data_IF_401772137500
#
_entry.id   IF_401772137500
#
_cell.length_a   1.000
_cell.length_b   1.000
_cell.length_c   1.000
_cell.angle_alpha   90.00
_cell.angle_beta   90.00
_cell.angle_gamma   90.00
#
_symmetry.space_group_name_H-M   'P 1'
#
loop_
_entity.id
_entity.type
_entity.pdbx_description
1 polymer ?
#
# COMPACT_ATOMS: atom_id res chain seq x y z
N UNK A 1 2.63 13.17 -11.40
CA UNK A 1 2.51 12.38 -10.21
C UNK A 1 2.32 12.99 -9.17
N UNK A 2 2.91 13.83 -8.83
CA UNK A 2 3.14 14.73 -7.30
C UNK A 2 1.52 15.05 -6.83
N UNK A 3 1.11 15.88 -8.24
CA UNK A 3 -0.35 16.33 -7.74
C UNK A 3 -1.35 15.44 -7.64
N UNK A 4 -1.35 14.59 -8.21
CA UNK A 4 -2.05 13.13 -8.29
C UNK A 4 -1.85 13.01 -6.46
N UNK A 5 -0.65 12.22 -6.24
CA UNK A 5 -0.79 12.17 -4.58
C UNK A 5 -1.52 13.61 -3.89
N UNK A 6 -1.44 14.70 -3.92
CA UNK A 6 -1.93 15.58 -3.46
C UNK A 6 -3.63 15.51 -3.26
N UNK A 7 -4.07 15.41 -4.45
CA UNK A 7 -5.50 15.10 -4.91
C UNK A 7 -6.27 14.06 -3.96
N UNK A 8 -5.03 13.45 -4.21
CA UNK A 8 -6.25 12.00 -3.65
C UNK A 8 -5.72 12.38 -2.17
N UNK A 9 -4.91 12.34 -1.23
CA UNK A 9 -4.49 12.63 -0.24
C UNK A 9 -5.34 13.78 0.32
N UNK A 10 -5.90 15.07 -0.36
CA UNK A 10 -6.88 15.85 0.05
C UNK A 10 -8.08 15.01 -0.09
N UNK A 11 -8.78 14.61 -1.14
CA UNK A 11 -9.83 14.01 -1.04
C UNK A 11 -9.73 13.11 0.43
N UNK A 12 -9.29 12.32 0.93
CA UNK A 12 -8.85 11.43 1.75
C UNK A 12 -9.02 12.25 3.03
N UNK A 13 -8.43 13.25 3.38
CA UNK A 13 -8.62 13.90 4.50
C UNK A 13 -9.97 14.51 4.92
N UNK A 14 -10.16 15.23 3.81
CA UNK A 14 -11.95 15.90 4.02
C UNK A 14 -12.84 15.13 4.28
N UNK A 15 -12.93 13.64 3.50
CA UNK A 15 -13.56 12.99 4.28
C UNK A 15 -13.69 12.22 5.45
N UNK A 16 -12.33 12.08 6.03
CA UNK A 16 -12.13 12.08 7.34
C UNK A 16 -12.83 13.07 8.76
N UNK A 17 -12.27 14.39 7.85
CA UNK A 17 -12.54 15.94 8.89
C UNK A 17 -13.94 15.67 8.85
N UNK A 18 -15.01 15.33 7.83
CA UNK A 18 -16.29 15.13 7.65
C UNK A 18 -16.66 14.37 8.54
N UNK A 19 -16.03 13.21 8.86
CA UNK A 19 -16.43 12.11 9.64
C UNK A 19 -16.25 12.81 11.25
N UNK A 20 -15.12 13.38 11.60
CA UNK A 20 -14.23 13.18 12.72
C UNK A 20 -15.60 14.58 13.31
N UNK A 21 -16.02 15.72 12.55
CA UNK A 21 -16.68 16.97 12.46
C UNK A 21 -17.47 17.00 13.37
N UNK A 22 -18.53 16.32 13.57
CA UNK A 22 -19.83 15.79 14.25
C UNK A 22 -19.91 15.75 14.95
N UNK A 23 -18.54 14.94 15.95
CA UNK A 23 -18.72 14.12 17.14
C UNK A 23 -17.62 14.35 17.77
N UNK A 24 -16.38 15.20 17.45
CA UNK A 24 -15.24 15.36 18.08
C UNK A 24 -14.12 13.81 17.89
N UNK A 25 -14.78 12.93 17.48
CA UNK A 25 -13.92 11.23 17.46
C UNK A 25 -14.99 10.63 16.21
N UNK A 26 -14.45 9.98 15.50
CA UNK A 26 -15.10 9.25 14.93
C UNK A 26 -14.24 7.60 14.48
N UNK A 27 -15.15 6.74 14.74
CA UNK A 27 -14.29 5.28 14.71
C UNK A 27 -14.20 5.15 12.96
N UNK A 28 -13.23 4.20 12.75
CA UNK A 28 -12.86 4.54 11.00
C UNK A 28 -12.42 2.88 10.82
N UNK A 29 -12.70 1.95 9.99
CA UNK A 29 -12.48 0.75 9.82
C UNK A 29 -10.86 1.81 8.45
N UNK A 30 -9.42 2.06 8.86
CA UNK A 30 -8.77 2.37 8.08
C UNK A 30 -8.13 1.27 6.75
N UNK A 31 -9.05 -0.06 7.03
CA UNK A 31 -8.12 -0.46 6.08
C UNK A 31 -8.89 -0.98 4.44
N UNK A 32 -10.09 -0.53 4.33
CA UNK A 32 -10.55 -0.27 3.33
C UNK A 32 -10.64 1.57 2.73
N UNK A 33 -10.42 2.21 3.65
CA UNK A 33 -9.61 3.87 3.31
C UNK A 33 -8.17 3.64 2.51
N UNK A 34 -7.14 2.79 3.18
CA UNK A 34 -6.03 2.60 3.03
C UNK A 34 -6.49 1.90 0.99
N UNK A 35 -6.84 0.94 1.28
CA UNK A 35 -7.12 0.34 -0.23
C UNK A 35 -7.62 1.16 -1.16
N UNK A 36 -8.73 1.75 -0.38
CA UNK A 36 -9.56 2.78 -1.91
C UNK A 36 -8.11 4.04 -2.22
N UNK A 37 -7.74 4.51 -1.36
CA UNK A 37 -6.61 5.64 -1.34
C UNK A 37 -5.37 5.11 -2.51
N UNK A 38 -4.99 3.88 -2.14
CA UNK A 38 -3.55 3.55 -3.07
C UNK A 38 -3.92 3.51 -4.50
N UNK A 39 -5.46 2.96 -4.41
CA UNK A 39 -6.40 2.37 -5.54
C UNK A 39 -6.38 3.40 -6.65
N UNK A 40 -6.54 4.79 -6.11
CA UNK A 40 -6.62 6.39 -6.68
C UNK A 40 -5.61 6.51 -7.16
N UNK A 41 -4.64 6.93 -6.06
CA UNK A 41 -3.23 7.63 -6.06
C UNK A 41 -2.70 6.60 -7.68
N UNK A 42 -2.54 5.09 -7.59
CA UNK A 42 -1.87 4.73 -8.82
C UNK A 42 -2.82 4.77 -9.97
N UNK A 43 -4.39 4.95 -10.04
CA UNK A 43 -5.22 5.30 -10.85
C UNK A 43 -4.66 6.50 -11.73
N UNK A 44 -4.57 7.05 -11.28
CA UNK A 44 -4.44 8.92 -11.57
C UNK A 44 -2.77 9.23 -11.92
N UNK A 45 -2.19 8.68 -11.51
CA UNK A 45 -0.55 8.58 -12.08
C UNK A 45 -0.23 7.33 -12.77
N UNK A 46 -0.97 6.58 -13.36
CA UNK A 46 -0.68 5.24 -14.38
C UNK A 46 -1.60 5.78 -15.46
N UNK A 47 -3.09 6.34 -15.62
CA UNK A 47 -3.90 6.38 -16.21
C UNK A 47 -4.85 7.64 -16.10
N UNK A 48 -4.69 8.50 -15.59
CA UNK A 48 -5.03 9.85 -15.40
C UNK A 48 -6.46 9.98 -14.95
N UNK A 49 -7.33 10.35 -15.50
CA UNK A 49 -8.73 10.97 -15.33
C UNK A 49 -9.46 9.70 -15.74
N UNK A 50 -9.36 8.75 -15.90
CA UNK A 50 -10.32 7.05 -15.98
C UNK A 50 -10.80 6.21 -14.97
N UNK A 51 -10.64 6.85 -13.67
CA UNK A 51 -10.82 6.46 -12.35
C UNK A 51 -11.53 5.11 -11.57
N UNK A 52 -12.38 5.94 -12.71
CA UNK A 52 -14.25 5.22 -12.48
C UNK A 52 -14.13 3.41 -13.23
N UNK A 53 -13.44 3.87 -14.27
CA UNK A 53 -13.76 2.35 -15.45
C UNK A 53 -12.29 1.53 -15.13
N UNK A 54 -11.07 1.93 -14.75
CA UNK A 54 -10.17 1.16 -14.25
C UNK A 54 -10.56 -0.06 -12.75
N UNK A 55 -10.92 0.93 -11.76
CA UNK A 55 -11.36 0.34 -10.54
C UNK A 55 -11.97 -0.70 -10.52
N UNK A 56 -13.29 -1.21 -11.31
CA UNK A 56 -13.64 -2.07 -11.26
C UNK A 56 -12.81 -3.34 -12.47
N UNK A 57 -12.40 -3.17 -12.79
CA UNK A 57 -11.36 -4.03 -13.74
C UNK A 57 -10.37 -4.53 -12.87
N UNK A 58 -9.86 -3.87 -11.91
CA UNK A 58 -8.70 -3.87 -10.86
C UNK A 58 -9.12 -4.48 -9.48
N UNK A 59 -10.49 -4.14 -9.04
CA UNK A 59 -10.91 -4.64 -8.01
C UNK A 59 -11.11 -6.54 -8.59
N UNK A 60 -11.36 -7.05 -10.30
CA UNK A 60 -12.05 -8.36 -10.13
C UNK A 60 -10.47 -9.28 -10.22
N UNK A 61 -9.35 -8.30 -10.44
CA UNK A 61 -7.97 -8.75 -10.55
C UNK A 61 -7.66 -8.84 -9.45
N UNK A 62 -7.65 -8.18 -8.55
CA UNK A 62 -7.26 -8.21 -7.14
C UNK A 62 -7.75 -9.62 -6.48
N UNK A 63 -9.62 -9.63 -6.59
CA UNK A 63 -10.10 -10.73 -6.10
C UNK A 63 -9.50 -12.49 -7.33
N UNK A 64 -9.13 -12.07 -8.49
CA UNK A 64 -8.74 -12.88 -9.07
C UNK A 64 -7.38 -13.64 -8.35
N UNK A 65 -6.34 -12.82 -7.86
CA UNK A 65 -5.16 -12.55 -7.15
C UNK A 65 -5.15 -13.68 -6.05
N UNK A 66 -6.43 -12.80 -5.25
CA UNK A 66 -6.56 -13.52 -3.99
C UNK A 66 -6.94 -15.32 -4.32
N UNK A 67 -7.46 -15.32 -5.02
CA UNK A 67 -8.01 -17.02 -5.26
C UNK A 67 -7.01 -17.86 -6.11
N UNK A 68 -5.69 -17.13 -6.63
CA UNK A 68 -5.08 -17.99 -7.10
C UNK A 68 -4.08 -18.46 -6.25
N UNK A 69 -3.82 -17.43 -5.57
CA UNK A 69 -2.88 -17.47 -4.01
C UNK A 69 -3.55 -18.39 -3.02
N UNK A 70 -4.77 -18.41 -3.00
CA UNK A 70 -5.85 -19.33 -1.76
C UNK A 70 -5.81 -20.56 -2.15
N UNK A 71 -5.56 -20.68 -3.34
CA UNK A 71 -5.31 -22.19 -4.26
C UNK A 71 -3.91 -22.75 -4.27
N UNK A 72 -2.74 -21.86 -4.25
CA UNK A 72 -1.43 -22.25 -4.13
C UNK A 72 -0.77 -22.27 -2.76
N UNK A 73 -1.44 -22.84 -2.00
CA UNK A 73 -0.66 -23.14 -0.76
C UNK A 73 0.77 -24.32 -0.96
N UNK A 74 1.24 -24.66 -1.76
CA UNK A 74 1.98 -25.56 -2.77
C UNK A 74 3.35 -24.99 -2.58
N UNK A 75 3.24 -23.77 -3.27
CA UNK A 75 4.43 -22.83 -3.69
C UNK A 75 5.19 -22.37 -2.76
N UNK A 76 4.90 -22.41 -0.84
CA UNK A 76 5.91 -22.26 -0.33
C UNK A 76 6.85 -22.90 0.26
N UNK A 77 6.76 -24.28 -0.02
CA UNK A 77 8.04 -24.99 -0.34
C UNK A 77 9.44 -24.35 -0.51
N UNK A 78 10.35 -23.76 0.30
CA UNK A 78 11.59 -23.65 0.17
C UNK A 78 12.13 -24.53 -0.98
N UNK A 79 12.37 -24.19 -2.30
CA UNK A 79 13.20 -25.05 -3.18
C UNK A 79 12.26 -25.74 -4.48
N UNK A 80 11.25 -25.20 -4.06
CA UNK A 80 9.96 -25.93 -5.39
C UNK A 80 10.34 -25.58 -6.70
N UNK A 81 10.41 -24.65 -6.74
CA UNK A 81 11.42 -23.86 -8.19
C UNK A 81 12.70 -24.88 -8.76
N UNK A 82 12.77 -25.60 -8.16
CA UNK A 82 14.41 -26.25 -8.51
C UNK A 82 13.57 -27.96 -8.61
N UNK A 83 12.30 -28.29 -8.17
CA UNK A 83 11.65 -29.70 -8.54
C UNK A 83 11.82 -29.57 -10.12
N UNK A 84 12.26 -30.96 -10.58
CA UNK A 84 11.36 -31.00 -11.99
C UNK A 84 10.42 -31.11 -12.56
N UNK A 85 8.99 -30.08 -12.39
CA UNK A 85 8.05 -30.62 -12.25
C UNK A 85 7.54 -29.75 -13.87
N UNK A 86 6.42 -29.97 -14.40
CA UNK A 86 5.68 -29.62 -15.59
C UNK A 86 5.74 -27.87 -15.71
N UNK A 87 5.29 -27.50 -15.04
CA UNK A 87 5.56 -25.62 -14.19
C UNK A 87 6.63 -25.67 -14.89
N UNK A 88 7.57 -25.68 -13.72
CA UNK A 88 9.05 -25.45 -13.84
C UNK A 88 10.07 -25.96 -14.91
N UNK A 89 9.72 -26.88 -16.12
CA UNK A 89 10.26 -27.20 -16.73
C UNK A 89 9.79 -25.68 -18.30
N UNK A 90 8.52 -25.67 -17.95
CA UNK A 90 7.72 -24.92 -19.11
C UNK A 90 8.49 -23.02 -18.63
N UNK A 91 8.93 -23.16 -17.13
CA UNK A 91 9.14 -21.99 -16.78
C UNK A 91 10.90 -21.45 -17.53
N UNK A 92 11.19 -22.83 -17.16
CA UNK A 92 12.81 -22.56 -17.76
C UNK A 92 13.19 -22.46 -19.22
N UNK A 93 11.90 -23.07 -19.75
CA UNK A 93 12.14 -22.54 -21.23
C UNK A 93 12.04 -21.26 -21.56
N UNK A 94 10.55 -21.09 -20.68
CA UNK A 94 10.25 -19.50 -21.17
C UNK A 94 11.83 -18.43 -20.95
N UNK A 95 12.73 -18.71 -19.75
CA UNK A 95 13.57 -18.07 -18.91
C UNK A 95 14.79 -18.28 -19.96
N UNK A 96 14.51 -19.59 -20.77
CA UNK A 96 15.93 -19.59 -22.11
C UNK A 96 15.29 -18.94 -23.48
N UNK A 97 14.07 -18.77 -23.71
CA UNK A 97 13.49 -18.03 -24.88
C UNK A 97 13.78 -16.40 -24.71
N UNK A 98 13.06 -16.21 -23.87
CA UNK A 98 13.44 -15.10 -23.00
C UNK A 98 15.02 -14.03 -23.09
N UNK A 99 15.87 -15.12 -23.29
CA UNK A 99 17.52 -14.63 -23.72
C UNK A 99 17.25 -14.58 -25.20
N UNK A 100 17.09 -14.62 -25.90
CA UNK A 100 17.22 -14.49 -27.59
C UNK A 100 16.34 -14.60 -28.40
N UNK A 101 15.38 -13.39 -28.28
CA UNK A 101 14.85 -12.40 -29.23
C UNK A 101 13.94 -11.46 -28.14
N UNK A 102 14.52 -10.55 -27.79
CA UNK A 102 13.85 -9.15 -27.74
C UNK A 102 12.38 -8.90 -28.65
N UNK A 103 11.42 -9.68 -28.60
CA UNK A 103 10.05 -9.44 -29.60
C UNK A 103 9.41 -8.24 -29.11
N UNK A 104 9.15 -7.07 -29.39
CA UNK A 104 8.49 -6.15 -28.95
C UNK A 104 7.01 -6.83 -28.39
N UNK A 105 6.70 -6.50 -26.75
CA UNK A 105 5.88 -6.92 -26.26
C UNK A 105 4.70 -6.80 -26.90
N UNK A 106 2.96 -7.51 -27.10
CA UNK A 106 2.09 -7.48 -27.63
C UNK A 106 1.13 -6.66 -26.39
N UNK A 107 0.01 -5.71 -27.10
CA UNK A 107 -0.61 -4.96 -26.20
C UNK A 107 -1.24 -5.41 -24.81
N UNK A 108 -1.77 -6.83 -25.25
CA UNK A 108 -2.16 -7.71 -24.38
C UNK A 108 -1.16 -7.50 -23.18
N UNK A 109 -0.08 -8.17 -23.77
CA UNK A 109 0.88 -8.84 -22.63
C UNK A 109 1.22 -6.88 -21.70
N UNK A 110 1.14 -6.26 -22.33
CA UNK A 110 1.68 -5.07 -21.64
C UNK A 110 0.16 -4.85 -20.72
N UNK A 111 -0.81 -4.82 -21.41
CA UNK A 111 -1.95 -4.77 -20.35
C UNK A 111 -2.01 -5.59 -18.70
N UNK A 112 -1.47 -6.69 -19.57
CA UNK A 112 -1.38 -7.93 -17.94
C UNK A 112 0.50 -7.38 -17.12
N UNK A 113 1.23 -7.17 -17.59
CA UNK A 113 2.11 -6.08 -16.81
C UNK A 113 1.71 -4.93 -16.15
N UNK A 114 0.98 -4.16 -16.79
CA UNK A 114 0.22 -2.79 -16.48
C UNK A 114 -0.55 -3.46 -14.87
N UNK A 115 -1.48 -4.12 -14.78
CA UNK A 115 -1.98 -4.86 -13.84
C UNK A 115 -1.07 -5.40 -12.90
N UNK A 116 -0.39 -6.21 -13.08
CA UNK A 116 0.60 -6.59 -12.15
C UNK A 116 1.29 -5.44 -11.16
N UNK A 117 1.75 -4.68 -12.02
CA UNK A 117 2.06 -3.37 -11.47
C UNK A 117 1.24 -2.79 -10.60
N UNK A 118 -0.18 -2.36 -11.04
CA UNK A 118 -1.36 -1.76 -10.15
C UNK A 118 -1.22 -2.14 -8.70
N UNK A 119 -1.71 -3.79 -9.06
CA UNK A 119 -1.98 -4.77 -8.35
C UNK A 119 -0.62 -4.78 -6.90
N UNK A 120 0.70 -5.04 -7.14
CA UNK A 120 1.85 -5.00 -6.39
C UNK A 120 1.78 -3.73 -5.62
N UNK A 121 1.68 -2.14 -6.47
CA UNK A 121 1.62 -0.76 -5.78
C UNK A 121 0.72 -0.52 -4.58
N UNK A 122 -0.43 -1.24 -4.99
CA UNK A 122 -1.55 -0.94 -4.55
C UNK A 122 -1.37 -1.55 -3.30
N UNK A 123 -1.81 -2.82 -2.98
CA UNK A 123 -1.75 -3.62 -2.11
C UNK A 123 -0.41 -3.97 -1.02
N UNK A 124 0.82 -3.34 -1.70
CA UNK A 124 1.59 -3.60 -0.71
C UNK A 124 1.99 -2.37 0.10
N UNK A 125 1.33 -0.71 -0.30
CA UNK A 125 1.46 0.31 -0.01
C UNK A 125 0.30 0.51 1.20
N UNK A 126 -1.28 0.20 0.65
CA UNK A 126 -1.75 -0.03 1.58
C UNK A 126 -1.44 -0.74 2.85
N UNK A 127 -1.22 -1.60 2.78
CA UNK A 127 -0.93 -2.73 4.30
C UNK A 127 0.64 -1.67 4.69
N UNK A 128 1.01 -1.80 4.41
CA UNK A 128 2.33 -0.48 5.13
C UNK A 128 1.54 0.44 5.72
N UNK A 129 0.61 0.97 4.74
CA UNK A 129 0.00 2.62 5.79
C UNK A 129 -1.04 1.74 6.98
N UNK A 130 -2.10 1.20 6.94
CA UNK A 130 -2.30 0.45 7.61
C UNK A 130 -1.71 -0.13 9.15
N UNK A 131 -0.85 -0.97 8.72
CA UNK A 131 -0.21 -1.34 9.73
C UNK A 131 1.06 -0.75 10.83
N UNK A 132 1.44 0.64 9.88
CA UNK A 132 2.05 1.95 10.71
C UNK A 132 0.92 2.57 11.19
N UNK A 133 -0.35 2.50 11.19
CA UNK A 133 -0.60 3.66 11.68
C UNK A 133 -1.70 2.57 13.03
N UNK A 134 -1.70 1.31 13.02
CA UNK A 134 -2.00 0.24 13.95
C UNK A 134 -0.95 0.55 14.96
N UNK A 135 0.56 0.38 14.32
CA UNK A 135 1.81 0.45 15.40
C UNK A 135 1.56 1.57 16.21
N UNK A 136 1.78 2.43 15.38
CA UNK A 136 1.82 4.37 16.12
C UNK A 136 0.26 4.25 17.15
N UNK A 137 -0.66 3.92 17.19
CA UNK A 137 -1.97 3.59 17.73
C UNK A 137 -1.29 2.94 19.49
N UNK A 138 -0.51 2.09 18.68
CA UNK A 138 -0.31 0.74 20.06
C UNK A 138 0.99 1.90 20.82
N UNK A 139 1.87 2.73 20.30
CA UNK A 139 3.01 3.39 21.32
C UNK A 139 2.67 4.67 20.39
N UNK A 140 1.62 5.54 21.75
CA UNK A 140 1.50 6.79 22.00
C UNK A 140 2.49 7.73 22.00
N UNK A 141 3.51 7.47 22.26
CA UNK A 141 4.88 8.15 22.54
C UNK A 141 5.50 8.70 21.34
N UNK A 142 5.61 7.52 20.43
CA UNK A 142 6.13 7.25 19.15
C UNK A 142 4.82 8.34 17.65
N UNK A 143 4.04 8.15 18.32
CA UNK A 143 2.62 9.16 17.33
C UNK A 143 2.74 10.52 17.91
N UNK A 144 3.12 10.93 18.78
CA UNK A 144 3.44 12.30 19.50
C UNK A 144 4.70 12.53 18.82
N UNK A 145 6.06 12.00 18.34
CA UNK A 145 7.04 12.46 18.08
C UNK A 145 6.82 12.69 16.69
N UNK A 146 6.38 11.75 16.18
CA UNK A 146 5.96 11.78 14.42
C UNK A 146 5.01 12.69 14.02
N UNK A 147 4.04 13.21 14.95
CA UNK A 147 3.87 14.29 14.55
C UNK A 147 3.86 15.33 15.20
N UNK A 148 4.72 15.24 15.92
CA UNK A 148 5.52 16.83 16.24
C UNK A 148 6.48 16.64 15.10
N UNK A 149 7.47 16.08 14.76
CA UNK A 149 8.57 16.32 13.68
C UNK A 149 7.10 16.61 11.96
N UNK A 150 6.68 15.73 11.70
CA UNK A 150 5.69 16.57 10.83
C UNK A 150 4.96 17.63 10.70
N UNK A 151 5.07 18.41 12.12
CA UNK A 151 4.16 19.98 12.29
C UNK A 151 5.00 20.82 12.01
N UNK A 152 6.65 20.12 12.92
CA UNK A 152 7.72 21.09 12.89
C UNK A 152 8.14 21.29 10.99
N UNK A 153 8.40 20.26 9.88
CA UNK A 153 9.15 20.13 8.97
C UNK A 153 7.93 20.89 8.10
N UNK A 154 6.48 20.40 7.73
CA UNK A 154 5.45 21.04 7.24
C UNK A 154 4.61 22.35 7.56
N UNK A 155 4.17 22.04 8.98
CA UNK A 155 3.18 23.33 9.60
C UNK A 155 1.87 22.92 9.05
N UNK A 156 1.89 23.94 8.86
CA UNK A 156 0.10 23.75 7.98
C UNK A 156 0.17 23.58 6.88
N UNK A 157 1.06 23.29 6.15
CA UNK A 157 0.95 23.30 4.90
C UNK A 157 1.42 22.38 4.32
N UNK A 158 0.74 22.13 2.72
CA UNK A 158 0.83 20.94 2.49
C UNK A 158 2.46 20.04 1.99
N UNK A 159 2.44 19.02 2.80
CA UNK A 159 4.05 18.17 2.25
C UNK A 159 4.40 18.20 1.48
N UNK A 160 5.29 19.42 0.92
CA UNK A 160 6.60 18.53 -0.39
C UNK A 160 7.29 18.15 -0.51
N UNK A 161 7.68 17.48 -1.89
CA UNK A 161 8.83 16.59 -2.11
C UNK A 161 9.89 16.82 -1.21
N UNK A 162 10.71 17.57 -0.90
CA UNK A 162 11.88 18.05 -0.78
C UNK A 162 12.00 17.82 1.10
N UNK A 163 11.15 17.92 1.42
CA UNK A 163 10.55 18.15 3.04
C UNK A 163 10.40 16.30 3.27
N UNK A 164 10.09 15.20 2.58
CA UNK A 164 9.76 14.43 2.78
C UNK A 164 11.24 13.18 3.12
N UNK A 165 12.35 14.32 2.54
CA UNK A 165 13.60 13.36 2.81
C UNK A 165 14.43 13.55 3.77
N UNK A 166 13.92 14.53 5.16
CA UNK A 166 14.11 15.71 6.34
C UNK A 166 14.20 14.16 7.31
N UNK A 167 12.58 13.23 7.15
CA UNK A 167 12.11 12.67 8.53
C UNK A 167 12.75 11.37 9.37
N UNK A 168 12.78 11.12 10.11
CA UNK A 168 13.15 9.92 10.79
C UNK A 168 11.87 9.17 11.00
N UNK A 169 10.70 9.70 10.98
CA UNK A 169 9.71 8.53 10.38
C UNK A 169 9.56 7.87 9.42
N UNK A 170 10.73 8.23 8.72
CA UNK A 170 11.42 6.92 7.94
C UNK A 170 12.07 5.98 8.66
N UNK A 171 12.55 5.77 10.00
CA UNK A 171 12.62 4.62 10.77
C UNK A 171 11.69 4.08 11.34
N UNK A 172 10.47 4.56 11.34
CA UNK A 172 9.43 3.12 11.77
C UNK A 172 8.98 2.72 10.41
N UNK A 173 8.95 3.80 9.33
CA UNK A 173 8.58 3.54 7.67
C UNK A 173 9.47 2.17 7.50
N UNK A 174 10.99 2.27 7.74
CA UNK A 174 11.89 1.32 7.52
C UNK A 174 12.21 0.39 8.10
N UNK A 175 11.63 0.67 9.93
CA UNK A 175 11.03 -0.68 10.54
C UNK A 175 10.55 -1.71 10.03
N UNK A 176 9.13 -1.30 9.30
CA UNK A 176 8.14 -1.90 9.06
C UNK A 176 8.60 -2.69 7.77
N UNK A 177 9.22 -2.00 6.69
CA UNK A 177 9.58 -2.21 5.27
C UNK A 177 11.03 -3.62 5.61
N UNK A 178 11.77 -3.31 6.78
CA UNK A 178 12.90 -4.36 7.13
C UNK A 178 12.46 -5.51 7.70
N UNK A 179 11.20 -5.31 8.17
CA UNK A 179 10.42 -6.60 8.47
C UNK A 179 9.66 -7.44 8.05
N UNK A 180 9.22 -6.30 6.77
CA UNK A 180 8.67 -7.37 5.42
C UNK A 180 9.56 -7.98 4.25
N UNK A 181 10.34 -7.28 4.28
CA UNK A 181 11.64 -7.17 3.55
C UNK A 181 12.31 -8.67 3.21
N UNK A 182 12.14 -9.71 4.01
CA UNK A 182 12.66 -11.15 4.05
C UNK A 182 11.48 -11.56 2.98
N UNK A 183 10.88 -11.35 2.56
CA UNK A 183 9.90 -11.83 1.47
C UNK A 183 9.36 -11.10 0.38
N UNK A 184 9.02 -9.67 -0.04
CA UNK A 184 8.98 -8.72 -1.03
C UNK A 184 9.70 -8.66 -1.47
N UNK A 185 10.07 -8.85 -2.80
CA UNK A 185 10.87 -8.21 -3.87
C UNK A 185 11.66 -6.70 -4.13
N UNK A 186 12.70 -6.65 -4.68
CA UNK A 186 12.82 -5.23 -5.26
C UNK A 186 12.05 -4.91 -6.67
N UNK A 187 11.40 -3.94 -5.82
CA UNK A 187 10.35 -3.45 -6.65
C UNK A 187 10.66 -2.30 -7.57
N UNK A 188 10.61 -1.84 -8.92
CA UNK A 188 10.95 -0.95 -9.61
C UNK A 188 10.48 0.23 -8.83
N UNK A 189 8.76 0.43 -8.31
CA UNK A 189 8.19 1.36 -8.20
C UNK A 189 8.52 1.10 -6.43
N UNK A 190 9.40 0.82 -5.47
CA UNK A 190 10.10 1.34 -4.28
C UNK A 190 9.96 2.88 -3.88
N UNK A 191 10.52 3.49 -4.38
CA UNK A 191 10.57 5.02 -4.69
C UNK A 191 8.79 5.45 -4.48
N UNK A 192 8.40 5.25 -5.12
CA UNK A 192 7.08 5.23 -5.53
C UNK A 192 6.10 5.00 -4.20
N UNK A 193 6.01 3.90 -3.74
CA UNK A 193 5.57 3.47 -2.78
C UNK A 193 6.42 4.18 -1.32
N UNK A 194 7.47 4.53 -1.36
CA UNK A 194 7.64 5.62 -0.10
C UNK A 194 7.20 6.75 -0.44
N UNK A 195 7.17 6.83 -1.26
CA UNK A 195 6.72 8.83 -1.90
C UNK A 195 5.32 8.74 -1.42
N UNK A 196 4.14 7.91 -1.86
CA UNK A 196 2.74 7.67 -1.63
C UNK A 196 2.83 7.31 0.03
N UNK A 197 3.60 6.57 0.24
CA UNK A 197 3.60 6.12 2.11
C UNK A 197 3.89 7.62 2.97
N UNK A 198 4.88 7.96 2.74
CA UNK A 198 5.19 9.09 3.76
C UNK A 198 4.36 10.24 3.16
N UNK A 199 3.84 10.77 2.00
CA UNK A 199 2.73 11.57 1.72
C UNK A 199 1.68 11.42 2.38
N UNK A 200 1.18 9.95 3.07
CA UNK A 200 -0.36 10.01 3.15
C UNK A 200 -0.08 10.37 4.54
N UNK A 201 0.84 9.34 5.27
CA UNK A 201 1.30 9.38 6.85
C UNK A 201 1.57 10.85 7.11
N UNK A 202 2.24 11.72 6.41
CA UNK A 202 2.13 13.26 6.97
C UNK A 202 0.91 13.97 6.67
N UNK A 203 0.53 13.65 6.05
CA UNK A 203 -1.18 14.59 5.58
C UNK A 203 -2.06 14.09 6.93
N UNK A 204 -2.08 12.91 6.90
CA UNK A 204 -2.95 11.87 8.44
C UNK A 204 -2.29 12.40 9.81
N UNK A 205 -0.69 12.62 10.04
CA UNK A 205 -0.36 13.27 10.91
C UNK A 205 -0.43 14.46 11.38
N UNK A 206 -0.55 15.25 10.70
CA UNK A 206 -1.21 16.86 10.12
C UNK A 206 -2.16 17.13 11.24
N UNK A 207 -3.29 15.93 10.75
CA UNK A 207 -5.06 16.38 11.02
C UNK A 207 -5.38 15.78 12.03
N UNK A 208 -4.63 14.22 12.22
CA UNK A 208 -5.40 13.37 12.99
C UNK A 208 -4.67 12.65 14.26
N UNK A 209 -4.46 12.85 15.36
CA UNK A 209 -4.43 11.51 16.46
C UNK A 209 -5.50 10.50 16.23
N UNK A 210 -4.47 9.09 16.82
CA UNK A 210 -5.64 8.15 16.53
C UNK A 210 -5.01 7.01 17.86
N UNK A 211 -6.20 6.27 18.38
CA UNK A 211 -6.26 5.07 18.67
C UNK A 211 -6.68 3.87 18.60
N UNK A 212 -6.38 3.00 18.72
CA UNK A 212 -7.08 1.60 18.92
C UNK A 212 -8.78 1.64 19.04
N UNK A 213 -9.31 1.21 18.12
CA UNK A 213 -10.58 1.23 19.06
C UNK A 213 -10.68 -0.04 19.86
N UNK A 214 -12.03 0.39 20.72
CA UNK A 214 -12.13 -1.26 21.25
C UNK A 214 -12.72 -2.56 20.69
N UNK A 215 -13.00 -2.35 19.37
CA UNK A 215 -13.69 -2.60 18.32
C UNK A 215 -12.54 -3.78 17.49
N UNK A 216 -11.81 -3.09 17.39
CA UNK A 216 -10.07 -3.74 17.18
C UNK A 216 -9.46 -4.79 17.75
N UNK A 217 -9.89 -6.03 16.76
CA UNK A 217 -9.25 -7.45 16.86
C UNK A 217 -8.18 -7.66 16.27
N UNK A 218 -6.64 -7.63 16.55
CA UNK A 218 -5.60 -8.08 15.94
C UNK A 218 -4.93 -9.58 15.40
N UNK A 219 -5.73 -9.69 14.68
CA UNK A 219 -5.71 -11.27 13.33
C UNK A 219 -5.02 -11.10 12.31
N UNK A 220 -3.77 -10.80 12.60
CA UNK A 220 -2.79 -10.68 10.87
C UNK A 220 -2.96 -11.73 10.22
N UNK A 221 -3.60 -12.27 9.26
CA UNK A 221 -3.70 -13.31 8.22
C UNK A 221 -2.41 -12.92 7.11
N UNK A 222 -1.90 -13.79 6.13
CA UNK A 222 -1.28 -13.76 5.48
C UNK A 222 -1.95 -14.78 4.29
N UNK A 223 -1.85 -13.80 3.32
CA UNK A 223 -2.45 -14.25 1.85
C UNK A 223 -1.60 -13.73 0.80
N UNK A 224 -1.19 -12.72 -0.07
CA UNK A 224 -0.47 -12.52 -0.78
C UNK A 224 0.48 -11.18 0.08
N UNK A 225 -0.19 -10.38 1.14
CA UNK A 225 0.78 -9.25 2.08
C UNK A 225 -0.02 -10.03 3.16
N UNK A 226 0.46 -9.08 4.40
CA UNK A 226 -0.03 -9.62 5.46
C UNK A 226 -0.95 -8.62 5.82
N UNK A 227 -2.69 -9.18 5.88
CA UNK A 227 -4.05 -8.62 5.96
C UNK A 227 -4.37 -8.44 7.90
N UNK A 228 -4.86 -7.47 8.06
CA UNK A 228 -6.19 -7.84 9.03
C UNK A 228 -7.38 -8.70 8.68
N UNK A 229 -7.38 -9.73 9.47
CA UNK A 229 -8.52 -10.52 9.02
C UNK A 229 -9.70 -9.78 9.01
N UNK A 230 -9.85 -8.71 10.49
CA UNK A 230 -11.20 -7.92 10.70
C UNK A 230 -11.45 -6.47 10.76
N UNK A 231 -10.40 -6.09 9.72
CA UNK A 231 -10.29 -5.02 9.66
C UNK A 231 -9.29 -3.94 10.44
N UNK A 232 -8.88 -2.69 10.51
CA UNK A 232 -8.05 -1.97 11.21
C UNK A 232 -9.24 -0.97 11.71
N UNK A 233 -9.74 -1.18 12.72
CA UNK A 233 -10.54 -0.18 13.08
C UNK A 233 -9.48 1.15 14.23
N UNK A 234 -10.30 2.42 13.95
CA UNK A 234 -9.40 3.54 15.15
C UNK A 234 -10.62 3.91 15.31
N UNK A 235 -10.17 4.87 16.53
CA UNK A 235 -10.18 6.23 16.46
C UNK A 235 -10.03 6.96 16.31
N UNK A 236 -9.98 8.35 15.16
CA UNK A 236 -9.33 9.25 15.00
C UNK A 236 -9.72 10.47 15.66
N UNK A 237 -9.22 11.64 16.17
CA UNK A 237 -9.47 12.68 16.39
C UNK A 237 -9.27 13.93 16.08
#
# INVERSE_FOLDING_TARGET
MFPAFLTSCSELISRWEELVGSEGSSELDVWHEFQNFTGDVISRTAFGSSYKQGMRIFQLQTEHAQLLCQYDKSKFILGYRFLPLKENKRRNEIDKEGNSNATAMTTEEVIDECKLFYFAGQETTSVLLIWTMVVLSMHPMWQLQARGEVLQVFGKNQPEFDGLNHFKILKVIYLFIYQIQHEILIYIGQNFALIEAKMALSIVLQHFSFELSPSYTHAPYTLITLQPQYGAHLILH
#
